data_IF_074344023908
#
_entry.id   IF_074344023908
#
_cell.length_a   1.000
_cell.length_b   1.000
_cell.length_c   1.000
_cell.angle_alpha   90.00
_cell.angle_beta   90.00
_cell.angle_gamma   90.00
#
_symmetry.space_group_name_H-M   'P 1'
#
loop_
_entity.id
_entity.type
_entity.pdbx_description
1 polymer ?
#
# COMPACT_ATOMS: atom_id res chain seq x y z
N UNK A 1 -41.76 1.45 -6.30
CA UNK A 1 -40.92 0.57 -5.28
C UNK A 1 -39.30 1.00 -5.86
N UNK A 2 -39.11 1.44 -5.27
CA UNK A 2 -37.07 2.36 -5.57
C UNK A 2 -36.44 0.61 -4.17
N UNK A 3 -36.05 -0.11 -5.46
CA UNK A 3 -35.20 -1.27 -5.06
C UNK A 3 -33.63 -0.57 -4.45
N UNK A 4 -33.96 0.14 -2.81
CA UNK A 4 -32.39 0.85 -2.57
C UNK A 4 -31.52 -0.48 -2.51
N UNK A 5 -30.62 -0.40 -3.29
CA UNK A 5 -29.13 -1.05 -2.60
C UNK A 5 -28.72 -0.64 -1.20
N UNK A 6 -28.38 -1.33 -0.41
CA UNK A 6 -27.80 -1.14 1.28
C UNK A 6 -26.46 -0.50 0.43
N UNK A 7 -26.19 0.82 0.97
CA UNK A 7 -25.00 1.41 1.23
C UNK A 7 -23.71 0.65 1.59
N UNK A 8 -23.48 -0.78 2.07
CA UNK A 8 -22.84 -1.33 2.30
C UNK A 8 -21.92 -2.64 1.81
N UNK A 9 -21.21 -1.96 0.86
CA UNK A 9 -19.89 -2.74 0.37
C UNK A 9 -18.76 -1.98 0.33
N UNK A 10 -18.25 -1.77 1.06
CA UNK A 10 -16.66 -1.88 1.84
C UNK A 10 -16.69 -3.17 3.19
N UNK A 11 -16.70 -4.11 3.51
CA UNK A 11 -16.49 -4.76 4.52
C UNK A 11 -15.08 -4.84 4.09
N UNK A 12 -14.13 -4.15 5.13
CA UNK A 12 -12.36 -4.31 5.05
C UNK A 12 -12.45 -5.38 6.33
N UNK A 13 -12.39 -6.41 5.93
CA UNK A 13 -11.62 -7.74 7.08
C UNK A 13 -10.06 -7.42 7.36
N UNK A 14 -10.37 -6.82 8.66
CA UNK A 14 -8.87 -7.15 9.19
C UNK A 14 -8.26 -8.88 9.73
N UNK A 15 -6.78 -8.96 9.01
CA UNK A 15 -6.14 -9.85 9.03
C UNK A 15 -5.80 -9.49 10.53
N UNK A 16 -6.02 -9.95 11.84
CA UNK A 16 -4.76 -10.25 12.54
C UNK A 16 -4.38 -11.47 13.08
N UNK A 17 -3.00 -11.26 12.19
CA UNK A 17 -1.94 -12.53 12.14
C UNK A 17 -1.46 -13.18 13.60
N UNK A 18 -2.01 -14.61 14.00
CA UNK A 18 -1.45 -14.93 15.37
C UNK A 18 -0.90 -16.33 15.27
N UNK A 19 0.38 -16.28 15.87
CA UNK A 19 1.51 -17.32 16.05
C UNK A 19 1.43 -18.80 15.19
N UNK A 20 2.33 -19.00 14.34
CA UNK A 20 3.03 -20.51 14.34
C UNK A 20 4.42 -20.34 13.78
N UNK A 21 5.44 -20.58 14.75
CA UNK A 21 6.64 -20.28 14.28
C UNK A 21 7.29 -21.64 13.85
N UNK A 22 7.70 -21.89 12.46
CA UNK A 22 8.84 -22.96 11.92
C UNK A 22 9.51 -22.50 12.17
N UNK A 23 11.14 -22.84 13.02
CA UNK A 23 12.16 -22.12 13.56
C UNK A 23 13.13 -22.49 12.22
N UNK A 24 12.96 -23.11 11.34
CA UNK A 24 14.23 -23.33 10.24
C UNK A 24 13.76 -22.72 9.17
N UNK A 25 15.50 -21.60 9.46
CA UNK A 25 16.30 -20.93 8.35
C UNK A 25 16.27 -21.60 6.58
N UNK A 26 15.37 -20.95 6.11
CA UNK A 26 15.10 -21.37 4.79
C UNK A 26 13.24 -21.06 4.58
N UNK A 27 13.28 -20.05 4.49
CA UNK A 27 11.39 -19.33 3.85
C UNK A 27 11.92 -19.69 2.62
N UNK A 28 10.49 -20.19 1.74
CA UNK A 28 10.48 -20.74 0.22
C UNK A 28 9.62 -19.29 -0.82
N UNK A 29 9.88 -18.37 0.19
CA UNK A 29 9.31 -17.17 -0.28
C UNK A 29 10.20 -15.95 -0.58
N UNK A 30 11.06 -16.18 -1.56
CA UNK A 30 12.20 -15.43 -2.17
C UNK A 30 11.41 -13.69 -2.37
N UNK A 31 12.06 -12.37 -2.11
CA UNK A 31 11.50 -11.55 -2.04
C UNK A 31 11.63 -11.44 -3.76
N UNK A 32 9.96 -10.65 -4.02
CA UNK A 32 10.33 -10.60 -5.79
C UNK A 32 10.93 -9.54 -6.34
N UNK A 33 12.20 -9.25 -5.42
CA UNK A 33 12.98 -7.76 -6.06
C UNK A 33 14.27 -8.48 -6.15
N UNK A 34 14.64 -8.38 -7.13
CA UNK A 34 16.69 -8.82 -7.01
C UNK A 34 17.69 -7.98 -5.96
N UNK A 35 16.99 -7.25 -5.21
CA UNK A 35 17.73 -6.59 -3.65
C UNK A 35 17.87 -7.70 -2.99
N UNK A 36 19.22 -7.52 -2.23
CA UNK A 36 19.45 -8.64 -1.13
C UNK A 36 18.61 -7.74 -0.06
N UNK A 37 17.64 -8.89 0.78
CA UNK A 37 16.96 -8.13 2.01
C UNK A 37 18.20 -7.57 3.26
N UNK A 38 17.72 -6.48 3.84
CA UNK A 38 18.29 -5.87 4.34
C UNK A 38 17.65 -5.38 6.04
N UNK A 39 16.09 -5.74 5.78
CA UNK A 39 15.18 -4.79 6.76
C UNK A 39 14.58 -6.50 7.32
N UNK A 40 14.31 -6.99 8.51
CA UNK A 40 13.47 -7.63 9.22
C UNK A 40 12.52 -6.95 10.03
N UNK A 41 10.96 -7.59 9.04
CA UNK A 41 9.82 -6.50 9.04
C UNK A 41 8.46 -7.95 9.73
N UNK A 42 7.54 -7.62 10.75
CA UNK A 42 6.88 -8.09 11.78
C UNK A 42 5.51 -7.62 11.15
N UNK A 43 4.53 -8.19 10.29
CA UNK A 43 3.41 -7.65 9.77
C UNK A 43 2.38 -7.85 10.96
N UNK A 44 2.19 -6.29 11.67
CA UNK A 44 0.78 -6.27 12.51
C UNK A 44 -0.38 -6.56 12.46
N UNK A 45 -0.83 -5.75 10.86
CA UNK A 45 -2.31 -5.95 10.10
C UNK A 45 -1.69 -5.75 8.61
N UNK A 46 -2.80 -6.91 8.28
CA UNK A 46 -3.20 -6.07 6.45
C UNK A 46 -4.54 -6.25 6.63
N UNK A 47 -5.04 -5.32 5.76
CA UNK A 47 -6.50 -5.62 5.04
C UNK A 47 -6.73 -6.17 4.06
N UNK A 48 -7.86 -6.31 3.30
CA UNK A 48 -8.25 -7.47 2.44
C UNK A 48 -9.47 -6.35 1.35
N UNK A 49 -8.54 -6.33 0.23
CA UNK A 49 -9.07 -5.45 -0.52
C UNK A 49 -9.53 -6.06 -2.19
N UNK A 50 -10.18 -6.05 -2.39
CA UNK A 50 -11.07 -6.45 -3.95
C UNK A 50 -9.93 -6.56 -4.88
N UNK A 51 -8.90 -5.72 -5.04
CA UNK A 51 -7.40 -6.36 -5.76
C UNK A 51 -6.54 -6.92 -5.04
N UNK A 52 -6.58 -7.70 -3.97
CA UNK A 52 -5.92 -8.38 -3.41
C UNK A 52 -6.55 -9.75 -4.36
N UNK A 53 -7.86 -9.89 -3.84
CA UNK A 53 -8.86 -11.22 -4.27
C UNK A 53 -8.91 -11.54 -5.78
N UNK A 54 -9.04 -10.01 -6.89
CA UNK A 54 -8.69 -10.51 -8.27
C UNK A 54 -7.36 -10.18 -8.80
N UNK A 55 -6.09 -10.20 -7.61
CA UNK A 55 -4.69 -10.87 -7.86
C UNK A 55 -4.69 -12.79 -7.65
N UNK A 56 -5.16 -13.18 -6.72
CA UNK A 56 -5.55 -14.26 -6.49
C UNK A 56 -6.03 -15.22 -7.79
N UNK A 57 -7.23 -13.99 -7.76
CA UNK A 57 -8.01 -15.10 -9.17
C UNK A 57 -7.16 -14.66 -10.65
N UNK A 58 -6.37 -14.31 -10.61
CA UNK A 58 -5.24 -14.16 -11.86
C UNK A 58 -6.25 -12.48 -13.15
N UNK A 59 -6.97 -12.32 -12.33
CA UNK A 59 -7.72 -11.72 -12.66
C UNK A 59 -7.62 -9.70 -13.09
N UNK A 60 -6.59 -9.88 -11.92
CA UNK A 60 -5.82 -8.06 -11.75
C UNK A 60 -5.19 -8.23 -13.36
N UNK A 61 -4.25 -7.01 -13.86
CA UNK A 61 -3.29 -6.95 -14.53
C UNK A 61 -1.81 -7.11 -13.73
N UNK A 62 -1.78 -6.85 -12.68
CA UNK A 62 -0.54 -6.65 -12.52
C UNK A 62 -0.75 -8.44 -11.53
N UNK A 63 1.12 -8.83 -11.78
CA UNK A 63 0.70 -10.66 -11.32
C UNK A 63 2.06 -10.90 -10.74
N UNK A 64 2.25 -11.46 -9.74
CA UNK A 64 3.59 -12.41 -9.29
C UNK A 64 4.41 -12.50 -10.53
N UNK A 65 6.17 -12.10 -9.93
CA UNK A 65 7.03 -12.81 -11.17
C UNK A 65 7.16 -13.94 -11.25
N UNK A 66 6.75 -15.10 -9.76
CA UNK A 66 6.99 -16.11 -9.87
C UNK A 66 5.41 -16.84 -8.80
N UNK A 67 5.47 -17.98 -9.11
CA UNK A 67 4.63 -18.99 -8.21
C UNK A 67 5.72 -20.14 -7.67
N UNK A 68 5.43 -20.01 -5.99
CA UNK A 68 3.83 -19.48 -5.20
C UNK A 68 4.25 -18.24 -4.34
N UNK A 69 3.54 -17.36 -4.22
CA UNK A 69 3.49 -16.19 -4.06
C UNK A 69 2.57 -15.54 -2.96
N UNK A 70 2.82 -14.77 -2.54
CA UNK A 70 2.23 -14.80 -0.77
C UNK A 70 1.45 -13.45 -1.26
N UNK A 71 -0.08 -13.45 -1.03
CA UNK A 71 -0.70 -12.46 -1.27
C UNK A 71 -0.87 -11.21 -0.54
N UNK A 72 -1.74 -10.04 -0.89
CA UNK A 72 -1.82 -9.00 0.43
C UNK A 72 -0.88 -7.63 -0.16
N UNK A 73 -1.65 -6.62 -0.81
CA UNK A 73 -1.07 -5.04 -1.28
C UNK A 73 -0.79 -4.21 -0.47
N UNK A 74 -1.31 -4.09 1.01
CA UNK A 74 -1.60 -3.17 1.96
C UNK A 74 -1.07 -4.18 3.18
N UNK A 75 -0.33 -3.39 4.02
CA UNK A 75 -0.29 -3.44 5.41
C UNK A 75 0.60 -2.48 6.59
N UNK A 76 0.36 -3.00 7.64
CA UNK A 76 1.57 -2.05 8.26
C UNK A 76 2.49 -3.12 9.35
N UNK A 77 3.97 -3.20 9.10
CA UNK A 77 4.65 -3.91 9.49
C UNK A 77 5.23 -3.19 10.67
N UNK A 78 5.85 -3.55 12.01
CA UNK A 78 7.12 -3.33 12.39
C UNK A 78 8.71 -3.92 11.96
N UNK A 79 9.04 -3.12 12.32
CA UNK A 79 10.54 -3.35 12.13
C UNK A 79 11.09 -3.74 13.34
N UNK A 80 11.57 -5.48 13.14
CA UNK A 80 12.34 -6.24 14.57
C UNK A 80 13.91 -6.35 14.33
N UNK A 81 14.34 -5.77 13.33
CA UNK A 81 15.83 -5.75 12.77
C UNK A 81 16.26 -5.10 11.47
N UNK A 82 17.64 -4.32 11.53
CA UNK A 82 18.13 -4.20 10.37
C UNK A 82 19.37 -4.83 10.42
N UNK A 83 19.56 -5.03 8.94
CA UNK A 83 20.38 -6.37 9.05
C UNK A 83 21.99 -5.99 8.32
N UNK A 84 21.79 -4.76 8.00
CA UNK A 84 22.73 -4.14 7.42
C UNK A 84 22.86 -2.27 7.38
N UNK A 85 24.38 -1.43 7.66
CA UNK A 85 23.81 -0.28 7.16
C UNK A 85 23.54 0.44 6.59
N UNK A 86 23.19 1.78 6.42
CA UNK A 86 22.58 2.48 5.47
C UNK A 86 21.92 2.54 5.35
N UNK A 87 20.43 2.34 5.88
CA UNK A 87 18.72 2.27 5.81
C UNK A 87 18.82 4.04 6.40
N UNK A 88 17.65 4.30 6.31
CA UNK A 88 17.35 5.54 7.67
C UNK A 88 16.17 4.81 8.37
N UNK A 89 15.98 3.75 8.32
CA UNK A 89 15.01 3.01 9.12
C UNK A 89 15.62 2.48 10.40
N UNK A 90 15.13 2.38 11.50
CA UNK A 90 15.15 1.81 12.48
C UNK A 90 14.16 0.71 13.35
N UNK A 91 15.29 0.06 13.95
CA UNK A 91 13.94 -0.97 15.13
C UNK A 91 13.12 -0.38 15.58
N UNK A 92 11.92 -0.81 15.23
CA UNK A 92 10.77 -0.21 16.00
C UNK A 92 9.59 1.02 14.67
N UNK A 93 10.11 1.09 13.94
CA UNK A 93 9.63 1.98 13.20
C UNK A 93 8.54 1.06 12.73
N UNK A 94 7.59 1.66 12.57
CA UNK A 94 6.36 1.42 11.46
C UNK A 94 6.58 1.56 9.82
N UNK A 95 6.15 0.68 9.34
CA UNK A 95 6.38 0.57 8.18
C UNK A 95 5.02 0.33 7.42
N UNK A 96 5.04 0.56 5.75
CA UNK A 96 3.71 0.35 4.95
C UNK A 96 4.98 -0.45 3.81
N UNK A 97 4.55 -1.42 3.04
CA UNK A 97 4.68 -1.73 2.08
C UNK A 97 4.51 -0.97 0.83
N UNK A 98 5.69 -1.48 -0.42
CA UNK A 98 5.54 -0.69 -1.70
C UNK A 98 5.54 -2.55 -2.72
N UNK A 99 5.74 -3.02 -2.34
CA UNK A 99 5.58 -4.20 -2.96
C UNK A 99 4.68 -5.52 -2.31
N UNK A 100 4.17 -6.42 -2.91
CA UNK A 100 3.12 -7.37 -2.33
C UNK A 100 3.64 -8.27 -1.40
N UNK A 101 2.58 -8.66 -1.05
CA UNK A 101 3.34 -10.04 0.19
C UNK A 101 3.14 -9.88 1.58
N UNK A 102 1.50 -8.98 2.16
CA UNK A 102 1.75 -8.81 3.52
C UNK A 102 1.15 -9.66 3.92
N UNK A 103 0.41 -10.65 3.41
CA UNK A 103 -0.23 -11.89 4.43
C UNK A 103 0.27 -12.79 4.78
N UNK A 104 1.34 -12.58 5.84
CA UNK A 104 2.22 -13.07 6.44
C UNK A 104 2.10 -12.77 7.02
N UNK A 105 3.17 -13.62 8.59
CA UNK A 105 3.90 -12.96 9.95
C UNK A 105 4.97 -12.26 9.91
N UNK A 106 5.86 -12.73 9.14
CA UNK A 106 7.26 -12.22 9.37
C UNK A 106 7.77 -12.12 8.06
N UNK A 107 8.58 -11.21 7.73
CA UNK A 107 9.25 -10.88 6.47
C UNK A 107 10.83 -10.66 6.19
N UNK A 108 11.57 -10.67 5.40
CA UNK A 108 12.78 -10.16 5.21
C UNK A 108 12.54 -9.54 3.50
N UNK A 109 12.66 -7.88 3.69
CA UNK A 109 12.33 -7.20 2.98
C UNK A 109 13.90 -6.28 2.85
N UNK A 110 13.88 -5.95 1.47
CA UNK A 110 14.40 -4.61 0.85
C UNK A 110 14.31 -3.15 1.67
N UNK A 111 14.95 -2.50 2.20
CA UNK A 111 14.81 -1.21 2.83
C UNK A 111 13.97 -0.05 1.69
N UNK A 112 14.06 -0.58 0.21
CA UNK A 112 13.69 0.67 -0.37
C UNK A 112 12.49 0.47 -0.66
N UNK A 113 11.85 -0.78 -0.50
CA UNK A 113 10.33 -1.29 -0.79
C UNK A 113 9.51 -1.07 0.38
N UNK A 114 9.80 -0.42 1.34
CA UNK A 114 9.02 0.11 2.70
C UNK A 114 9.24 1.73 3.00
N UNK A 115 7.81 2.26 2.97
CA UNK A 115 7.83 3.71 3.60
C UNK A 115 7.37 3.39 5.30
N UNK A 116 8.39 4.49 6.05
CA UNK A 116 8.16 4.64 7.04
C UNK A 116 6.92 5.41 7.45
N UNK A 117 5.93 5.26 8.33
CA UNK A 117 4.89 5.77 8.63
C UNK A 117 4.64 5.85 9.96
N UNK A 118 3.86 7.40 10.79
CA UNK A 118 3.92 7.55 12.55
C UNK A 118 3.50 6.80 12.98
N UNK A 119 4.41 5.98 14.08
CA UNK A 119 4.16 4.91 14.80
C UNK A 119 3.11 4.75 15.46
N UNK A 120 1.91 6.82 15.87
CA UNK A 120 0.91 6.93 16.55
C UNK A 120 -0.21 6.63 16.32
N UNK A 121 -0.37 6.53 14.90
CA UNK A 121 -1.58 6.41 13.94
C UNK A 121 -1.82 4.75 14.33
N UNK A 122 -3.07 4.86 14.50
CA UNK A 122 -4.51 4.13 14.81
C UNK A 122 -4.23 2.42 14.07
N UNK A 123 -3.76 1.79 14.65
CA UNK A 123 -3.22 -0.06 13.62
C UNK A 123 -4.07 0.27 12.50
N UNK A 124 -5.31 -0.17 12.70
CA UNK A 124 -6.74 0.00 11.51
C UNK A 124 -6.02 1.05 10.12
N UNK A 125 -5.85 2.11 10.49
CA UNK A 125 -5.27 3.12 9.62
C UNK A 125 -4.16 3.30 8.72
N UNK A 126 -3.16 2.83 9.73
CA UNK A 126 -2.04 2.64 8.80
C UNK A 126 -1.51 1.18 8.33
N UNK A 127 -2.77 0.81 8.61
CA UNK A 127 -2.79 -1.08 7.66
C UNK A 127 -3.31 -0.66 6.30
N UNK A 128 -4.34 0.63 6.09
CA UNK A 128 -4.78 0.90 5.12
C UNK A 128 -4.45 2.15 4.40
N UNK A 129 -3.26 2.39 4.96
CA UNK A 129 -3.10 4.01 4.49
C UNK A 129 -2.67 4.53 3.26
N UNK A 130 -2.17 3.56 2.19
CA UNK A 130 -0.96 3.64 1.00
C UNK A 130 -2.26 3.49 -0.58
N UNK A 131 -3.38 2.71 -0.29
CA UNK A 131 -4.05 2.30 -1.55
C UNK A 131 -5.23 2.90 -1.56
N UNK A 132 -6.20 2.68 -0.88
CA UNK A 132 -7.34 3.59 -1.07
C UNK A 132 -7.46 4.94 -1.21
N UNK A 133 -6.52 5.77 0.47
CA UNK A 133 -6.63 7.06 0.80
C UNK A 133 -5.50 7.99 -0.28
N UNK A 134 -4.93 6.88 -0.87
CA UNK A 134 -4.23 7.83 -2.05
C UNK A 134 -4.89 7.85 -3.29
N UNK A 135 -5.66 6.55 -3.36
CA UNK A 135 -6.13 6.66 -4.69
C UNK A 135 -7.21 7.73 -4.70
N UNK A 136 -7.70 7.72 -3.88
CA UNK A 136 -9.32 8.96 -3.78
C UNK A 136 -8.30 10.10 -3.43
N UNK A 137 -7.02 10.41 -3.04
CA UNK A 137 -6.42 11.62 -3.01
C UNK A 137 -6.29 12.19 -4.32
N UNK A 138 -5.77 11.24 -4.88
CA UNK A 138 -4.78 11.20 -6.59
C UNK A 138 -6.47 11.32 -7.26
N UNK A 139 -7.54 10.97 -6.95
CA UNK A 139 -8.76 11.37 -7.59
C UNK A 139 -9.17 12.80 -7.52
N UNK A 140 -8.77 13.41 -6.54
CA UNK A 140 -9.29 14.49 -5.98
C UNK A 140 -8.21 15.39 -6.30
N UNK A 141 -7.21 15.45 -6.25
CA UNK A 141 -6.25 16.52 -6.77
C UNK A 141 -6.03 16.24 -7.84
N UNK A 142 -5.71 15.46 -8.75
CA UNK A 142 -5.28 14.96 -10.20
C UNK A 142 -6.81 15.65 -11.22
N UNK A 143 -7.43 15.08 -10.86
CA UNK A 143 -8.69 14.98 -11.63
C UNK A 143 -9.72 16.32 -11.30
N UNK A 144 -10.01 16.59 -10.08
CA UNK A 144 -11.05 17.45 -9.54
C UNK A 144 -10.44 18.88 -9.34
N UNK A 145 -11.24 20.49 -9.63
CA UNK A 145 -11.21 21.41 -8.92
C UNK A 145 -12.15 21.63 -8.07
N UNK A 146 -11.64 20.99 -7.15
CA UNK A 146 -12.23 21.06 -6.08
C UNK A 146 -12.12 22.74 -5.20
N UNK A 147 -12.97 23.28 -5.19
CA UNK A 147 -13.43 24.67 -4.50
C UNK A 147 -13.48 24.70 -2.98
N UNK A 148 -13.36 25.06 -1.79
CA UNK A 148 -13.86 24.88 -1.00
C UNK A 148 -15.39 25.18 -0.54
N UNK A 149 -16.20 24.63 -0.30
CA UNK A 149 -17.77 24.63 -0.07
C UNK A 149 -18.51 24.31 -1.61
N UNK A 150 -18.10 23.37 -1.80
CA UNK A 150 -18.62 22.92 -3.22
C UNK A 150 -19.45 21.68 -2.64
N UNK A 151 -20.26 21.26 -2.95
CA UNK A 151 -20.65 19.98 -2.98
C UNK A 151 -20.89 18.94 -4.18
N UNK A 152 -20.65 17.89 -4.14
CA UNK A 152 -20.27 16.91 -5.58
C UNK A 152 -21.91 16.59 -6.69
N UNK A 153 -22.95 17.08 -5.52
CA UNK A 153 -24.00 16.96 -6.09
C UNK A 153 -24.83 18.01 -7.36
N UNK A 154 -23.76 19.37 -8.01
CA UNK A 154 -23.89 19.98 -9.10
C UNK A 154 -23.49 18.65 -9.76
N UNK A 155 -24.09 18.67 -11.12
CA UNK A 155 -24.02 17.38 -12.10
C UNK A 155 -22.68 18.82 -13.01
N UNK A 156 -21.73 17.54 -13.07
CA UNK A 156 -20.42 18.36 -13.97
C UNK A 156 -21.33 19.09 -14.92
N UNK A 157 -21.17 20.33 -15.62
CA UNK A 157 -21.47 20.60 -16.65
C UNK A 157 -20.98 19.91 -17.70
N UNK A 158 -21.43 19.29 -19.09
CA UNK A 158 -20.68 18.91 -20.11
C UNK A 158 -20.03 19.50 -21.04
N UNK A 159 -19.55 20.52 -20.40
CA UNK A 159 -18.04 21.01 -20.99
C UNK A 159 -16.80 21.08 -19.76
N UNK A 160 -17.63 20.74 -18.58
CA UNK A 160 -15.86 20.18 -17.55
C UNK A 160 -15.61 19.12 -17.88
N UNK A 161 -15.09 19.14 -19.05
CA UNK A 161 -14.56 17.68 -18.98
C UNK A 161 -13.35 17.40 -17.47
N UNK A 162 -13.37 16.51 -17.25
CA UNK A 162 -12.00 15.89 -16.25
C UNK A 162 -10.32 16.49 -17.09
N UNK A 163 -10.05 17.47 -16.86
CA UNK A 163 -8.96 17.68 -17.39
C UNK A 163 -7.82 17.66 -16.34
N UNK A 164 -7.06 16.99 -16.40
CA UNK A 164 -5.29 16.72 -15.29
C UNK A 164 -5.18 18.11 -15.22
N UNK A 165 -5.34 18.17 -13.37
CA UNK A 165 -4.41 19.56 -12.98
C UNK A 165 -3.42 19.96 -13.01
N UNK A 166 -3.37 21.57 -13.99
CA UNK A 166 -2.40 21.77 -14.74
C UNK A 166 -0.60 22.23 -13.80
N UNK A 167 -0.85 21.87 -12.28
CA UNK A 167 0.02 22.39 -11.74
C UNK A 167 1.42 20.94 -12.02
N UNK A 168 0.63 19.55 -12.39
CA UNK A 168 1.29 18.11 -12.75
C UNK A 168 2.42 17.97 -14.01
N UNK A 169 1.93 19.33 -15.11
CA UNK A 169 2.26 18.88 -16.13
C UNK A 169 3.62 19.46 -16.51
N UNK A 170 4.07 20.23 -15.10
CA UNK A 170 5.17 20.50 -14.88
C UNK A 170 6.53 19.55 -14.01
N UNK A 171 6.25 18.68 -13.16
CA UNK A 171 6.62 17.85 -12.54
C UNK A 171 7.32 16.42 -12.95
N UNK A 172 6.18 15.90 -14.25
CA UNK A 172 6.49 14.98 -14.59
C UNK A 172 7.76 14.79 -15.77
N UNK A 173 8.26 16.30 -15.64
CA UNK A 173 9.57 16.20 -16.67
C UNK A 173 10.98 16.99 -15.53
N UNK A 174 10.94 16.41 -14.54
CA UNK A 174 12.56 16.74 -13.77
C UNK A 174 13.04 15.36 -13.35
N UNK A 175 14.58 15.40 -13.71
CA UNK A 175 15.02 14.21 -13.57
C UNK A 175 15.45 13.78 -12.15
N UNK A 176 15.24 12.66 -11.68
CA UNK A 176 15.43 12.50 -10.36
C UNK A 176 16.81 12.40 -10.08
N UNK A 177 17.48 13.21 -9.24
CA UNK A 177 18.69 13.49 -8.73
C UNK A 177 18.95 14.25 -7.88
N UNK A 178 19.62 13.59 -6.62
CA UNK A 178 20.45 14.27 -5.60
C UNK A 178 20.11 13.24 -4.30
N UNK A 179 20.96 12.44 -3.57
CA UNK A 179 21.39 11.46 -2.74
C UNK A 179 21.89 12.20 -1.60
N UNK A 180 21.74 12.40 -0.14
CA UNK A 180 22.19 12.69 0.93
C UNK A 180 21.82 11.80 1.91
N UNK A 181 21.72 10.21 1.82
CA UNK A 181 22.67 9.38 2.98
C UNK A 181 23.86 9.33 2.54
#
# INVERSE_FOLDING_TARGET
MRRGYPCSLFLIWLVKLTTAIPTSFGSPFRHQNNNAPDVHVKWMAAPINPSDLNQIEGAYPIRPDSFPAVAGNEGVGRIVEVLTSGTSLCKGDWVIPVSPGTWREESFVCSNDLIKVDNTLPLAMASMLHVNPCTAYRLLDDFSIMKPGISDYEQPDPKHRLSINPKWSKLCRRPIGDSNC
#
